data_IF_913926565480
#
_entry.id   IF_913926565480
#
_cell.length_a   1.000
_cell.length_b   1.000
_cell.length_c   1.000
_cell.angle_alpha   90.00
_cell.angle_beta   90.00
_cell.angle_gamma   90.00
#
_symmetry.space_group_name_H-M   'P 1'
#
loop_
_entity.id
_entity.type
_entity.pdbx_description
1 polymer ?
#
# COMPACT_ATOMS: atom_id res chain seq x y z
N UNK A 1 -1.79 13.46 7.48
CA UNK A 1 -2.44 14.77 7.69
C UNK A 1 -1.52 15.27 8.87
N UNK A 2 -0.99 16.13 8.29
CA UNK A 2 0.01 17.19 9.33
C UNK A 2 -1.08 17.66 10.68
N UNK A 3 -0.47 17.85 11.57
CA UNK A 3 -1.28 18.15 13.22
C UNK A 3 -1.73 19.41 12.69
N UNK A 4 -0.61 20.69 11.86
CA UNK A 4 -1.71 21.99 11.70
C UNK A 4 -3.04 21.65 10.66
N UNK A 5 -2.59 20.92 9.75
CA UNK A 5 -4.26 20.95 8.29
C UNK A 5 -5.66 20.37 9.46
N UNK A 6 -5.18 19.25 10.66
CA UNK A 6 -6.26 18.78 11.26
C UNK A 6 -6.82 20.21 12.33
N UNK A 7 -5.71 21.23 12.99
CA UNK A 7 -6.04 21.77 14.03
C UNK A 7 -7.14 23.39 13.35
N UNK A 8 -6.80 23.84 12.24
CA UNK A 8 -7.07 24.78 11.27
C UNK A 8 -8.65 24.25 10.54
N UNK A 9 -8.86 22.91 10.08
CA UNK A 9 -9.85 21.96 9.44
C UNK A 9 -9.52 22.73 8.17
N UNK A 10 -8.30 22.26 7.86
CA UNK A 10 -7.71 22.98 6.37
C UNK A 10 -7.78 21.49 5.34
N UNK A 11 -8.12 21.42 4.05
CA UNK A 11 -8.32 20.19 3.44
C UNK A 11 -7.56 20.08 2.02
N UNK A 12 -6.88 19.15 1.78
CA UNK A 12 -6.43 19.52 0.21
C UNK A 12 -7.88 18.97 -0.72
N UNK A 13 -8.27 20.24 -1.39
CA UNK A 13 -9.21 20.01 -2.47
C UNK A 13 -8.30 19.93 -3.58
N UNK A 14 -8.00 19.06 -4.85
CA UNK A 14 -7.42 18.60 -5.74
C UNK A 14 -8.63 18.62 -6.76
N UNK A 15 -9.20 19.53 -8.08
CA UNK A 15 -9.96 19.11 -8.96
C UNK A 15 -9.80 18.09 -9.65
N UNK A 16 -8.43 17.90 -10.36
CA UNK A 16 -8.00 16.40 -10.72
C UNK A 16 -6.63 16.10 -10.02
N UNK A 17 -6.40 14.73 -9.43
CA UNK A 17 -4.90 14.73 -9.14
C UNK A 17 -4.74 13.47 -9.72
N UNK A 18 -3.35 13.76 -10.95
CA UNK A 18 -2.90 13.25 -11.36
C UNK A 18 -2.17 11.60 -10.76
N UNK A 19 -2.20 10.51 -11.32
CA UNK A 19 -1.77 9.39 -10.68
C UNK A 19 -0.16 9.39 -9.81
N UNK A 20 0.61 10.32 -10.80
CA UNK A 20 1.83 10.66 -10.08
C UNK A 20 1.77 11.52 -8.50
N UNK A 21 1.02 12.44 -8.48
CA UNK A 21 0.68 13.14 -7.16
C UNK A 21 0.23 11.87 -5.91
N UNK A 22 -1.15 10.95 -6.99
CA UNK A 22 -1.45 9.49 -5.99
C UNK A 22 -0.09 8.77 -5.13
N UNK A 23 0.76 8.73 -6.33
CA UNK A 23 1.52 7.34 -5.85
C UNK A 23 2.30 8.47 -5.27
N UNK A 24 2.73 9.36 -5.02
CA UNK A 24 4.08 10.35 -3.96
C UNK A 24 3.11 10.23 -2.71
N UNK A 25 1.96 9.99 -2.26
CA UNK A 25 0.98 10.42 -1.16
C UNK A 25 1.65 8.86 0.17
N UNK A 26 1.86 9.43 1.39
CA UNK A 26 2.16 8.21 2.60
C UNK A 26 0.91 7.70 2.24
N UNK A 27 1.35 5.74 2.51
CA UNK A 27 0.33 5.12 2.41
C UNK A 27 -0.29 4.94 4.01
N UNK A 28 0.36 5.42 4.50
CA UNK A 28 0.23 5.11 6.65
C UNK A 28 -0.49 5.62 6.73
N UNK A 29 -1.61 5.83 7.73
CA UNK A 29 -2.90 6.79 8.32
C UNK A 29 -2.95 7.55 6.90
N UNK A 30 -3.27 7.13 5.42
CA UNK A 30 -3.76 8.52 4.95
C UNK A 30 -5.14 8.95 4.79
N UNK A 31 -5.20 9.94 4.73
CA UNK A 31 -5.99 11.15 5.36
C UNK A 31 -7.32 10.53 4.46
N UNK A 32 -7.52 10.24 3.75
CA UNK A 32 -8.60 9.82 2.87
C UNK A 32 -8.53 8.46 2.43
N UNK A 33 -8.01 7.76 3.43
CA UNK A 33 -8.49 6.08 3.56
C UNK A 33 -9.83 6.13 4.47
N UNK A 34 -10.41 5.18 4.36
CA UNK A 34 -11.81 4.56 5.28
C UNK A 34 -11.29 3.69 6.55
N UNK A 35 -9.91 2.77 6.40
CA UNK A 35 -8.96 2.50 6.86
C UNK A 35 -9.06 3.10 8.54
N UNK A 36 -9.49 1.80 9.36
CA UNK A 36 -9.39 2.46 10.85
C UNK A 36 -7.90 2.28 11.61
N UNK A 37 -7.87 2.58 12.64
CA UNK A 37 -6.40 2.15 13.25
C UNK A 37 -5.97 0.89 13.19
N UNK A 38 -6.92 -0.26 13.43
CA UNK A 38 -6.63 -1.73 12.87
C UNK A 38 -6.13 -2.42 12.04
N UNK A 39 -7.03 -1.36 10.90
CA UNK A 39 -5.78 -1.53 9.37
C UNK A 39 -4.68 -1.99 9.53
N UNK A 40 -3.93 -0.29 9.90
CA UNK A 40 -2.55 0.24 9.79
C UNK A 40 -2.18 -0.93 10.89
N UNK A 41 -2.40 -1.57 12.18
CA UNK A 41 -1.74 -1.85 13.43
C UNK A 41 -1.49 -3.34 13.65
N UNK A 42 -2.94 -3.87 12.96
CA UNK A 42 -3.19 -5.44 13.04
C UNK A 42 -2.35 -6.25 12.21
N UNK A 43 -1.71 -7.45 12.64
CA UNK A 43 -0.84 -8.28 12.27
C UNK A 43 1.24 -7.41 12.08
N UNK A 44 0.76 -7.29 13.34
CA UNK A 44 1.98 -6.01 13.92
C UNK A 44 3.66 -6.72 13.05
N UNK A 45 3.65 -7.97 13.04
CA UNK A 45 5.21 -8.55 12.57
C UNK A 45 5.02 -8.30 10.95
N UNK A 46 3.47 -8.32 10.10
CA UNK A 46 3.69 -8.17 8.60
C UNK A 46 3.61 -6.57 8.39
N UNK A 47 3.33 -5.71 9.08
CA UNK A 47 3.20 -4.06 9.26
C UNK A 47 4.77 -3.57 9.98
N UNK A 48 5.11 -4.16 10.35
CA UNK A 48 6.75 -3.99 10.87
C UNK A 48 7.20 -4.49 9.46
N UNK A 49 7.26 -5.82 9.09
CA UNK A 49 8.08 -6.23 7.69
C UNK A 49 7.80 -5.09 6.66
N UNK A 50 6.49 -4.87 6.66
CA UNK A 50 6.28 -3.51 5.29
C UNK A 50 6.93 -2.40 5.24
N UNK A 51 7.49 -1.90 6.71
CA UNK A 51 8.22 -0.71 7.54
C UNK A 51 9.23 -0.83 6.69
N UNK A 52 10.02 -2.04 7.75
CA UNK A 52 11.25 -2.25 7.48
C UNK A 52 12.29 -2.67 6.46
N UNK A 53 11.64 -4.33 6.26
CA UNK A 53 12.58 -4.71 5.39
C UNK A 53 11.63 -4.54 3.20
N UNK A 54 10.19 -4.13 3.25
CA UNK A 54 9.88 -3.62 2.10
C UNK A 54 10.13 -2.21 2.16
N UNK A 55 10.22 -1.37 2.56
CA UNK A 55 10.09 0.27 2.96
C UNK A 55 9.29 1.30 2.37
N UNK A 56 8.14 0.17 2.80
CA UNK A 56 7.25 0.71 1.86
C UNK A 56 6.29 2.30 2.64
N UNK A 57 6.20 3.07 1.83
CA UNK A 57 6.66 4.89 2.31
C UNK A 57 4.84 5.37 1.84
N UNK A 58 5.08 5.07 0.64
CA UNK A 58 4.40 5.55 -0.17
C UNK A 58 3.25 5.05 -0.85
N UNK A 59 2.06 5.28 -1.66
CA UNK A 59 1.24 4.85 -2.49
C UNK A 59 1.76 3.88 -3.57
N UNK A 60 2.65 4.57 -4.39
CA UNK A 60 3.42 3.24 -5.43
C UNK A 60 3.93 1.93 -4.64
N UNK A 61 4.99 2.36 -3.40
CA UNK A 61 5.59 1.12 -2.77
C UNK A 61 4.66 0.02 -3.06
N UNK A 62 2.92 0.38 -2.10
CA UNK A 62 1.70 -0.87 -1.68
C UNK A 62 1.70 -1.22 -2.85
N UNK A 63 1.30 -0.24 -4.01
CA UNK A 63 1.50 -0.83 -5.49
C UNK A 63 1.82 -1.55 -6.15
N UNK A 64 2.97 -1.19 -6.39
CA UNK A 64 4.24 -2.17 -7.01
C UNK A 64 3.91 -3.88 -6.19
N UNK A 65 4.01 -3.48 -4.73
CA UNK A 65 4.03 -4.57 -3.84
C UNK A 65 2.96 -5.65 -3.74
N UNK A 66 1.70 -5.12 -4.50
CA UNK A 66 0.02 -5.71 -4.48
C UNK A 66 0.35 -6.71 -5.68
N UNK A 67 0.75 -5.81 -6.68
CA UNK A 67 1.01 -6.57 -8.01
C UNK A 67 1.94 -7.78 -8.13
N UNK A 68 2.75 -8.09 -6.80
CA UNK A 68 3.40 -8.93 -6.86
C UNK A 68 2.83 -10.04 -7.13
N UNK A 69 1.54 -10.17 -5.85
CA UNK A 69 0.20 -11.14 -6.34
C UNK A 69 0.02 -11.55 -6.79
N UNK A 70 -0.33 -10.81 -8.13
CA UNK A 70 -0.90 -11.54 -9.69
C UNK A 70 -0.65 -11.74 -10.70
N UNK A 71 0.77 -12.46 -10.24
CA UNK A 71 1.49 -13.32 -11.42
C UNK A 71 1.25 -14.17 -11.55
N UNK A 72 1.17 -15.08 -13.03
CA UNK A 72 0.44 -16.51 -13.11
C UNK A 72 1.00 -17.41 -12.09
N UNK A 73 1.89 -17.83 -11.60
CA UNK A 73 2.37 -18.41 -11.25
C UNK A 73 2.29 -18.36 -9.57
N UNK A 74 1.79 -17.21 -8.96
CA UNK A 74 1.68 -16.82 -8.05
C UNK A 74 0.36 -17.66 -7.09
N UNK A 75 0.30 -18.70 -5.87
CA UNK A 75 -0.12 -19.16 -5.11
C UNK A 75 -0.83 -18.76 -3.97
N UNK A 76 -1.86 -18.35 -3.31
CA UNK A 76 -1.90 -17.63 -1.73
C UNK A 76 -1.53 -18.52 -0.61
N UNK A 77 -0.67 -19.39 -0.67
CA UNK A 77 0.10 -20.29 0.37
C UNK A 77 1.31 -19.74 0.67
N UNK A 78 1.48 -20.28 2.19
CA UNK A 78 2.97 -19.43 2.95
C UNK A 78 4.07 -19.74 2.01
N UNK A 79 4.21 -20.90 1.65
CA UNK A 79 5.54 -21.44 1.21
C UNK A 79 5.58 -21.66 -0.78
N UNK A 80 5.00 -20.84 -1.18
CA UNK A 80 4.95 -20.35 -2.47
C UNK A 80 5.87 -19.86 -3.18
N UNK A 81 6.37 -20.80 -3.93
CA UNK A 81 7.74 -20.75 -4.46
C UNK A 81 8.09 -19.93 -6.05
N UNK A 82 7.09 -19.23 -6.21
CA UNK A 82 6.98 -17.81 -7.68
C UNK A 82 8.83 -17.43 -7.74
N UNK A 83 8.93 -17.22 -8.72
CA UNK A 83 9.80 -16.45 -9.00
C UNK A 83 9.76 -15.20 -8.13
N UNK A 84 8.64 -14.40 -8.22
CA UNK A 84 8.66 -13.23 -7.46
C UNK A 84 8.84 -13.24 -6.00
N UNK A 85 7.93 -14.27 -5.50
CA UNK A 85 7.89 -14.70 -3.88
C UNK A 85 9.76 -15.26 -3.46
N UNK A 86 10.20 -15.86 -4.42
CA UNK A 86 11.64 -16.13 -4.21
C UNK A 86 12.38 -15.19 -4.04
N UNK A 87 12.66 -13.98 -5.27
CA UNK A 87 13.00 -12.73 -5.38
C UNK A 87 13.02 -12.15 -3.75
N UNK A 88 11.89 -11.81 -3.33
CA UNK A 88 11.04 -10.77 -2.44
C UNK A 88 11.67 -11.44 -1.16
N UNK A 89 12.20 -13.02 -1.26
CA UNK A 89 12.10 -13.01 -0.01
C UNK A 89 14.06 -13.23 -0.09
N UNK A 90 14.88 -13.21 -1.06
CA UNK A 90 16.25 -13.50 -1.04
C UNK A 90 16.65 -12.25 -0.96
N UNK A 91 16.19 -11.04 -1.70
CA UNK A 91 16.35 -9.54 -1.00
C UNK A 91 15.96 -8.71 0.51
N UNK A 92 14.38 -9.19 0.90
CA UNK A 92 13.84 -8.22 1.67
C UNK A 92 14.23 -9.49 2.79
N UNK A 93 14.59 -10.37 2.33
CA UNK A 93 14.60 -11.05 3.65
C UNK A 93 13.07 -11.36 4.51
N UNK A 94 11.82 -11.25 3.89
CA UNK A 94 11.18 -10.98 4.08
C UNK A 94 10.57 -12.85 4.41
N UNK A 95 10.15 -13.63 5.29
CA UNK A 95 9.54 -14.83 5.25
C UNK A 95 8.03 -15.36 4.74
N UNK A 96 7.60 -14.51 5.08
CA UNK A 96 6.18 -14.81 4.25
C UNK A 96 5.89 -13.15 3.34
N UNK A 97 6.11 -13.31 1.99
CA UNK A 97 5.76 -12.36 1.00
C UNK A 97 3.81 -12.51 1.02
N UNK A 98 3.68 -13.55 0.96
CA UNK A 98 2.30 -13.63 0.49
C UNK A 98 1.55 -12.47 1.78
N UNK A 99 1.75 -12.22 2.45
CA UNK A 99 0.83 -11.76 3.78
C UNK A 99 0.99 -10.56 3.80
N UNK A 100 2.35 -9.77 3.14
CA UNK A 100 3.13 -8.76 2.83
C UNK A 100 1.75 -8.40 1.93
N UNK A 101 1.82 -8.73 0.84
CA UNK A 101 1.48 -8.58 -0.58
C UNK A 101 -0.05 -8.31 -0.57
N UNK A 102 -0.74 -9.01 0.58
CA UNK A 102 -2.42 -9.34 0.93
C UNK A 102 -2.75 -7.73 1.71
N UNK A 103 -1.58 -7.32 2.98
CA UNK A 103 -1.60 -6.20 3.66
C UNK A 103 -1.71 -4.98 2.65
N UNK A 104 -0.51 -5.16 1.50
CA UNK A 104 -0.33 -4.01 0.80
C UNK A 104 -1.26 -3.73 -0.05
N UNK A 105 -2.29 -4.64 -0.38
CA UNK A 105 -3.53 -4.72 -1.22
C UNK A 105 -4.81 -4.45 -0.44
N UNK A 106 -4.62 -4.46 1.05
CA UNK A 106 -5.38 -4.26 2.08
C UNK A 106 -5.54 -2.44 2.18
N UNK A 107 -4.48 -2.00 1.98
CA UNK A 107 -3.69 -0.64 2.16
C UNK A 107 -4.68 -0.11 1.49
N UNK A 108 -4.21 -0.33 0.11
CA UNK A 108 -4.99 0.37 -1.16
C UNK A 108 -6.12 0.13 -0.99
N UNK A 109 -7.16 -0.56 -0.93
CA UNK A 109 -8.41 -0.88 -0.62
C UNK A 109 -9.41 -0.17 0.02
N UNK A 110 -8.05 0.43 1.02
CA UNK A 110 -9.08 1.26 1.83
C UNK A 110 -9.17 2.96 1.48
N UNK A 111 -8.23 3.07 0.26
CA UNK A 111 -8.05 4.47 -0.25
C UNK A 111 -9.56 4.80 -1.24
N UNK A 112 -10.07 6.25 -0.79
CA UNK A 112 -11.26 6.47 -1.75
C UNK A 112 -10.53 6.27 -3.21
N UNK A 113 -12.17 6.21 -3.90
CA UNK A 113 -11.57 6.47 -5.52
C UNK A 113 -10.83 7.46 -6.28
N UNK A 114 -11.31 8.61 -5.55
CA UNK A 114 -10.49 10.17 -6.16
C UNK A 114 -8.70 10.10 -5.72
N UNK A 115 -8.37 8.82 -5.17
CA UNK A 115 -7.00 8.89 -4.21
C UNK A 115 -6.25 7.80 -4.35
N UNK A 116 -7.32 6.61 -5.18
CA UNK A 116 -6.48 5.45 -5.51
C UNK A 116 -6.00 5.41 -7.34
N UNK A 117 -4.43 4.92 -6.80
CA UNK A 117 -4.00 5.21 -8.75
C UNK A 117 -4.49 3.79 -9.40
N UNK A 118 -5.26 2.96 -8.57
CA UNK A 118 -5.69 1.79 -9.85
C UNK A 118 -7.03 1.93 -10.86
N UNK A 119 -7.66 3.23 -10.23
CA UNK A 119 -9.06 3.92 -10.85
C UNK A 119 -8.76 4.83 -11.71
N UNK A 120 -9.09 5.06 -13.42
CA UNK A 120 -9.38 5.49 -14.30
C UNK A 120 -9.74 7.22 -13.87
N UNK A 121 -8.20 7.86 -13.80
CA UNK A 121 -8.28 9.41 -13.52
C UNK A 121 -8.95 10.18 -14.46
N UNK A 122 -9.90 11.40 -14.25
CA UNK A 122 -10.06 12.32 -15.33
C UNK A 122 -8.80 12.55 -16.49
N UNK A 123 -7.62 12.99 -15.92
CA UNK A 123 -6.51 12.87 -17.02
C UNK A 123 -6.09 11.94 -18.06
N UNK A 124 -6.67 10.71 -17.82
CA UNK A 124 -6.17 9.36 -18.72
C UNK A 124 -6.64 8.95 -19.98
#
# INVERSE_FOLDING_TARGET
>A
MTEVGRKYNVTIEALAVSREIQDEMPIWYHRFSSGNRTLFNTNVHVVQCLKEKHRVTWVKDARILSRKARTARHINQEDCDCNVCMITRAITKCEHPNRCYAKAQELLNSLENKWDPRVPQPED
#
